data_IF_199736313454
#
_entry.id   IF_199736313454
#
_cell.length_a   1.000
_cell.length_b   1.000
_cell.length_c   1.000
_cell.angle_alpha   90.00
_cell.angle_beta   90.00
_cell.angle_gamma   90.00
#
_symmetry.space_group_name_H-M   'P 1'
#
loop_
_entity.id
_entity.type
_entity.pdbx_description
1 polymer ?
#
# COMPACT_ATOMS: atom_id res chain seq x y z
N UNK A 1 -6.01 -17.40 -13.46
CA UNK A 1 -6.83 -16.20 -14.21
C UNK A 1 -6.41 -15.38 -15.19
N UNK A 2 -7.58 -15.41 -16.47
CA UNK A 2 -7.94 -14.72 -17.32
C UNK A 2 -7.77 -13.37 -17.52
N UNK A 3 -8.51 -12.96 -16.56
CA UNK A 3 -8.87 -11.27 -16.25
C UNK A 3 -9.13 -11.60 -14.90
N UNK A 4 -9.40 -10.09 -14.56
CA UNK A 4 -9.54 -9.98 -12.72
C UNK A 4 -10.86 -9.14 -12.57
N UNK A 5 -12.00 -9.38 -11.93
CA UNK A 5 -12.95 -8.58 -11.33
C UNK A 5 -13.07 -8.10 -9.79
N UNK A 6 -13.75 -7.52 -9.47
CA UNK A 6 -13.88 -6.85 -8.62
C UNK A 6 -14.29 -7.83 -7.13
N UNK A 7 -14.33 -9.20 -7.47
CA UNK A 7 -14.73 -9.75 -6.38
C UNK A 7 -13.53 -10.83 -6.56
N UNK A 8 -12.45 -11.19 -7.04
CA UNK A 8 -11.49 -11.45 -7.39
C UNK A 8 -9.95 -10.66 -6.80
N UNK A 9 -10.84 -9.24 -7.20
CA UNK A 9 -9.83 -8.70 -6.21
C UNK A 9 -10.07 -8.66 -4.86
N UNK A 10 -11.31 -8.49 -4.30
CA UNK A 10 -11.91 -8.41 -3.02
C UNK A 10 -11.39 -9.64 -2.20
N UNK A 11 -11.42 -10.95 -3.07
CA UNK A 11 -10.98 -12.37 -2.29
C UNK A 11 -8.99 -11.92 -1.72
N UNK A 12 -8.29 -12.27 -2.99
CA UNK A 12 -6.88 -11.41 -3.06
C UNK A 12 -6.70 -10.76 -1.91
N UNK A 13 -7.09 -9.53 -1.74
CA UNK A 13 -6.81 -8.60 -0.74
C UNK A 13 -6.95 -8.85 0.67
N UNK A 14 -8.08 -9.68 1.10
CA UNK A 14 -8.44 -10.52 2.54
C UNK A 14 -7.84 -11.64 2.62
N UNK A 15 -7.08 -12.43 1.55
CA UNK A 15 -6.01 -13.37 1.65
C UNK A 15 -4.45 -13.13 1.70
N UNK A 16 -4.32 -11.99 1.24
CA UNK A 16 -2.99 -11.52 0.79
C UNK A 16 -2.20 -12.03 2.19
N UNK A 17 -2.55 -12.04 3.32
CA UNK A 17 -1.51 -12.11 4.77
C UNK A 17 -0.87 -13.41 4.89
N UNK A 18 -2.03 -14.18 4.10
CA UNK A 18 -1.71 -15.55 4.36
C UNK A 18 -1.14 -16.41 3.35
N UNK A 19 -0.84 -15.90 2.09
CA UNK A 19 0.10 -16.50 1.15
C UNK A 19 1.57 -16.55 1.04
N UNK A 20 1.80 -17.38 0.51
CA UNK A 20 3.30 -17.30 0.41
C UNK A 20 3.66 -16.75 0.00
N UNK A 21 5.05 -16.24 -0.10
CA UNK A 21 6.23 -14.86 -1.15
C UNK A 21 5.05 -15.38 -2.53
N UNK A 22 5.56 -16.92 -2.58
CA UNK A 22 5.87 -16.90 -4.34
C UNK A 22 4.24 -16.68 -4.99
N UNK A 23 2.76 -17.30 -3.88
CA UNK A 23 1.94 -16.72 -4.49
C UNK A 23 1.16 -15.23 -4.35
N UNK A 24 1.94 -14.30 -3.37
CA UNK A 24 1.66 -13.18 -3.36
C UNK A 24 2.36 -12.75 -5.14
N UNK A 25 3.51 -12.84 -4.99
CA UNK A 25 4.06 -12.12 -6.39
C UNK A 25 3.59 -12.62 -7.20
N UNK A 26 3.30 -13.62 -7.66
CA UNK A 26 2.48 -14.84 -8.47
C UNK A 26 1.20 -13.71 -8.87
N UNK A 27 0.40 -13.06 -8.03
CA UNK A 27 -1.34 -12.90 -8.04
C UNK A 27 -0.87 -11.27 -8.50
N UNK A 28 -0.06 -11.02 -7.50
CA UNK A 28 0.52 -9.51 -8.17
C UNK A 28 0.99 -8.78 -9.58
N UNK A 29 1.38 -9.79 -9.66
CA UNK A 29 2.09 -9.80 -11.33
C UNK A 29 0.60 -9.80 -12.04
N UNK A 30 -0.05 -11.25 -11.77
CA UNK A 30 -1.17 -11.03 -12.39
C UNK A 30 -2.12 -10.00 -12.78
N UNK A 31 -2.24 -9.35 -11.49
CA UNK A 31 -3.03 -8.33 -11.51
C UNK A 31 -2.73 -6.70 -12.51
N UNK A 32 -1.04 -6.14 -12.25
CA UNK A 32 -0.63 -5.87 -12.89
C UNK A 32 -1.12 -5.88 -14.74
N UNK A 33 -0.86 -7.38 -14.93
CA UNK A 33 -0.72 -7.58 -16.45
C UNK A 33 -1.98 -7.95 -17.10
N UNK A 34 -2.71 -7.85 -15.87
CA UNK A 34 -4.58 -8.75 -16.74
C UNK A 34 -5.89 -7.86 -16.15
N UNK A 35 -5.39 -6.58 -15.49
CA UNK A 35 -6.20 -5.70 -15.15
C UNK A 35 -6.51 -4.44 -15.95
N UNK A 36 -6.28 -4.40 -17.02
CA UNK A 36 -6.57 -3.25 -18.50
C UNK A 36 -8.22 -2.87 -18.28
N UNK A 37 -8.74 -3.88 -18.92
CA UNK A 37 -10.18 -4.19 -18.66
C UNK A 37 -10.55 -3.28 -17.61
N UNK A 38 -10.22 -4.18 -16.35
CA UNK A 38 -10.68 -3.87 -14.92
C UNK A 38 -11.21 -2.22 -14.66
N UNK A 39 -9.50 -1.50 -15.02
CA UNK A 39 -9.47 -0.17 -15.02
C UNK A 39 -10.32 0.75 -16.00
N UNK A 40 -10.76 0.18 -16.75
CA UNK A 40 -11.28 1.23 -17.38
C UNK A 40 -13.08 1.68 -17.00
N UNK A 41 -13.45 1.20 -16.09
CA UNK A 41 -14.42 1.30 -15.39
C UNK A 41 -13.75 2.34 -13.89
N UNK A 42 -14.43 3.63 -14.12
CA UNK A 42 -14.12 4.36 -12.88
C UNK A 42 -14.03 4.23 -11.52
N UNK A 43 -15.29 3.13 -10.92
CA UNK A 43 -15.30 2.94 -9.71
C UNK A 43 -14.47 1.48 -9.08
N UNK A 44 -14.19 0.84 -10.26
CA UNK A 44 -12.62 -0.28 -10.67
C UNK A 44 -11.87 0.39 -9.78
N UNK A 45 -11.37 1.69 -10.68
CA UNK A 45 -10.02 2.27 -10.42
C UNK A 45 -9.66 2.54 -8.72
N UNK A 46 -10.78 2.90 -8.15
CA UNK A 46 -10.64 2.59 -6.51
C UNK A 46 -10.36 1.82 -6.44
N UNK A 47 -10.97 0.52 -6.29
CA UNK A 47 -10.76 -0.71 -5.89
C UNK A 47 -9.15 -1.28 -6.14
N UNK A 48 -8.70 -0.47 -7.69
CA UNK A 48 -7.30 -1.15 -8.58
C UNK A 48 -6.19 -0.35 -7.09
N UNK A 49 -6.49 1.28 -6.74
CA UNK A 49 -5.68 1.72 -6.06
C UNK A 49 -5.68 1.40 -4.60
N UNK A 50 -6.79 0.70 -4.23
CA UNK A 50 -6.67 -0.33 -2.55
C UNK A 50 -6.17 -1.22 -2.92
N UNK A 51 -6.19 -1.87 -3.67
CA UNK A 51 -5.36 -3.29 -3.85
C UNK A 51 -4.39 -3.52 -4.28
N UNK A 52 -3.23 -2.16 -4.41
CA UNK A 52 -2.28 -2.04 -5.09
C UNK A 52 -1.67 -1.27 -3.46
N UNK A 53 -2.30 -0.53 -2.96
CA UNK A 53 -1.66 -0.32 -1.67
C UNK A 53 -1.64 -1.21 -0.35
N UNK A 54 -2.64 -2.08 -0.49
CA UNK A 54 -2.43 -3.52 -0.15
C UNK A 54 -0.92 -4.28 -0.10
N UNK A 55 -1.14 -4.62 -1.74
CA UNK A 55 0.04 -5.25 -2.40
C UNK A 55 1.75 -4.45 -1.93
N UNK A 56 1.43 -3.21 -2.04
CA UNK A 56 2.73 -2.12 -1.67
C UNK A 56 2.94 -2.73 0.49
N UNK A 57 1.94 -2.62 0.83
CA UNK A 57 2.04 -2.99 2.51
C UNK A 57 2.83 -4.40 2.81
N UNK A 58 2.11 -5.00 1.85
CA UNK A 58 2.73 -6.47 2.29
C UNK A 58 3.88 -6.62 2.14
N UNK A 59 4.52 -6.34 0.68
CA UNK A 59 5.48 -6.43 0.04
C UNK A 59 6.67 -5.64 1.08
N UNK A 60 6.24 -4.62 1.60
CA UNK A 60 7.00 -3.87 2.77
C UNK A 60 7.00 -4.78 3.77
N UNK A 61 6.50 -4.66 4.58
CA UNK A 61 6.14 -5.80 5.52
C UNK A 61 7.08 -7.22 5.44
N UNK A 62 7.02 -8.18 4.55
CA UNK A 62 7.80 -9.00 4.38
C UNK A 62 9.30 -8.96 3.63
N UNK A 63 9.52 -7.44 3.48
CA UNK A 63 11.06 -7.62 3.45
C UNK A 63 11.38 -7.61 1.76
N UNK A 64 10.44 -7.69 0.67
CA UNK A 64 10.56 -7.69 -0.80
C UNK A 64 10.40 -6.81 -1.11
N UNK A 65 11.76 -5.40 -0.69
CA UNK A 65 12.06 -4.30 -1.64
C UNK A 65 12.35 -4.40 -3.12
N UNK A 66 12.75 -5.58 -3.87
CA UNK A 66 12.71 -5.72 -5.14
C UNK A 66 11.72 -5.41 -5.97
N UNK A 67 10.38 -5.90 -5.33
CA UNK A 67 9.30 -5.81 -5.78
C UNK A 67 8.19 -4.67 -6.33
N UNK A 68 9.09 -3.71 -4.87
CA UNK A 68 8.38 -2.62 -4.53
C UNK A 68 8.05 -1.76 -5.94
N UNK A 69 9.12 -1.28 -6.93
CA UNK A 69 8.93 -0.50 -7.75
C UNK A 69 8.06 -0.14 -9.42
N UNK A 70 7.73 -1.71 -9.99
CA UNK A 70 6.51 -2.07 -10.76
C UNK A 70 5.18 -1.56 -9.61
N UNK A 71 4.76 -1.50 -8.62
CA UNK A 71 3.61 -1.85 -8.14
C UNK A 71 3.61 -0.47 -8.13
N UNK A 72 4.57 0.80 -7.14
CA UNK A 72 4.57 2.00 -7.11
C UNK A 72 4.48 2.81 -8.63
N UNK A 73 4.97 2.72 -9.54
CA UNK A 73 4.60 3.00 -10.63
C UNK A 73 3.19 2.81 -11.25
N UNK A 74 2.71 2.25 -11.45
CA UNK A 74 1.52 1.82 -11.24
C UNK A 74 0.39 2.67 -10.80
N UNK A 75 0.62 2.37 -9.23
CA UNK A 75 -0.02 3.22 -8.10
C UNK A 75 -0.28 4.72 -9.31
N UNK A 76 1.58 5.49 -8.78
CA UNK A 76 1.51 6.71 -9.37
C UNK A 76 1.01 7.41 -10.44
N UNK A 77 1.00 5.70 -11.35
CA UNK A 77 -0.09 6.51 -12.78
C UNK A 77 -1.69 6.47 -12.89
N UNK A 78 -1.72 5.95 -11.58
CA UNK A 78 -3.36 5.82 -11.29
C UNK A 78 -3.69 7.05 -10.22
N UNK A 79 -2.78 7.85 -9.43
CA UNK A 79 -3.66 8.41 -8.36
C UNK A 79 -3.79 10.16 -9.07
N UNK A 80 -4.94 10.75 -8.35
CA UNK A 80 -5.46 11.60 -9.09
C UNK A 80 -5.62 12.90 -8.01
N UNK A 81 -5.75 13.87 -8.07
CA UNK A 81 -5.21 14.87 -7.26
C UNK A 81 -6.16 15.17 -5.80
N UNK A 82 -7.69 14.43 -6.13
CA UNK A 82 -8.25 14.40 -5.08
C UNK A 82 -8.38 13.27 -4.54
N UNK A 83 -7.28 12.17 -4.93
CA UNK A 83 -7.22 10.64 -3.69
C UNK A 83 -6.39 11.24 -2.76
N UNK A 84 -7.25 12.04 -1.63
CA UNK A 84 -6.57 12.36 -0.93
C UNK A 84 -5.88 11.52 0.02
N UNK A 85 -6.61 10.72 0.34
CA UNK A 85 -6.40 9.60 1.36
C UNK A 85 -5.71 8.23 0.80
N UNK A 86 -5.16 8.05 -0.09
CA UNK A 86 -4.74 7.13 -0.63
C UNK A 86 -3.23 7.72 -1.00
N UNK A 87 -2.93 9.20 -1.32
CA UNK A 87 -1.57 9.85 -1.29
C UNK A 87 -1.45 9.66 -0.08
N UNK A 88 -1.87 10.20 0.59
CA UNK A 88 -1.41 10.34 2.23
C UNK A 88 -0.92 8.76 2.85
N UNK A 89 -1.89 7.89 2.65
CA UNK A 89 -1.20 6.79 3.34
C UNK A 89 -0.41 6.47 2.05
N UNK A 90 -0.04 6.20 0.85
CA UNK A 90 1.51 6.38 0.01
C UNK A 90 2.15 6.89 0.20
N UNK A 91 2.45 8.33 0.60
CA UNK A 91 3.40 9.15 1.91
C UNK A 91 3.73 8.31 2.71
N UNK A 92 2.91 7.76 3.69
CA UNK A 92 3.62 7.01 4.91
C UNK A 92 3.95 5.83 4.72
N UNK A 93 3.43 5.36 3.62
CA UNK A 93 4.07 3.50 3.11
C UNK A 93 5.52 4.23 2.60
N UNK A 94 5.71 5.28 1.58
CA UNK A 94 7.14 5.62 1.09
C UNK A 94 7.87 5.76 2.41
N UNK A 95 7.41 6.47 3.55
CA UNK A 95 8.60 6.44 4.65
C UNK A 95 8.62 5.41 5.22
N UNK A 96 7.92 4.49 5.59
CA UNK A 96 8.28 3.20 6.22
C UNK A 96 9.20 2.35 5.19
N UNK A 97 9.07 2.38 4.30
CA UNK A 97 10.11 1.74 3.58
C UNK A 97 11.25 1.72 3.65
N UNK A 98 11.69 3.56 4.05
CA UNK A 98 12.76 3.88 4.01
C UNK A 98 13.03 3.35 5.36
N UNK A 99 12.34 3.68 6.67
CA UNK A 99 12.11 2.93 8.07
C UNK A 99 12.94 1.33 8.05
N UNK A 100 11.90 0.51 7.30
CA UNK A 100 12.50 -0.60 7.06
C UNK A 100 14.19 -0.59 6.77
N UNK A 101 14.20 0.01 6.01
CA UNK A 101 15.51 -0.53 5.50
C UNK A 101 16.91 0.16 6.39
N UNK A 102 16.59 0.94 6.64
CA UNK A 102 17.32 2.41 7.36
C UNK A 102 17.04 2.02 8.83
N UNK A 103 16.49 0.49 9.31
CA UNK A 103 16.17 0.58 11.08
C UNK A 103 15.95 1.61 11.53
N UNK A 104 15.10 2.42 11.60
CA UNK A 104 14.49 3.37 11.71
C UNK A 104 14.79 4.39 12.05
N UNK A 105 15.72 5.20 10.99
CA UNK A 105 16.29 6.40 11.02
C UNK A 105 16.21 7.26 10.43
N UNK A 106 14.68 7.73 9.84
CA UNK A 106 13.98 8.41 9.71
C UNK A 106 12.63 8.62 10.40
N UNK A 107 12.54 7.67 11.46
CA UNK A 107 11.69 7.98 12.33
C UNK A 107 10.61 9.10 13.06
N UNK A 108 11.91 10.16 13.18
CA UNK A 108 11.36 11.45 13.73
C UNK A 108 10.68 12.34 12.30
N UNK A 109 10.63 12.33 11.13
CA UNK A 109 9.91 12.21 10.45
C UNK A 109 8.78 11.80 9.84
N UNK A 110 8.91 10.24 10.06
CA UNK A 110 7.29 9.86 10.51
C UNK A 110 6.25 10.23 11.51
N UNK A 111 6.84 10.33 12.19
CA UNK A 111 6.15 11.28 13.60
C UNK A 111 6.05 12.92 13.42
N UNK A 112 6.84 13.64 12.91
CA UNK A 112 6.08 15.16 12.43
C UNK A 112 5.24 14.90 11.25
N UNK A 113 5.37 13.61 10.12
CA UNK A 113 4.20 13.48 9.04
C UNK A 113 3.09 12.93 10.08
N UNK A 114 2.83 12.60 10.84
CA UNK A 114 1.58 11.93 11.80
C UNK A 114 1.40 13.05 12.30
N UNK A 115 1.47 14.27 13.02
CA UNK A 115 1.65 15.00 13.79
C UNK A 115 1.06 16.02 12.85
N UNK A 116 1.32 16.29 11.88
CA UNK A 116 0.81 17.25 10.71
C UNK A 116 -0.57 17.23 10.35
N UNK A 117 -0.63 16.10 10.54
CA UNK A 117 -2.33 15.41 10.07
C UNK A 117 -3.49 15.82 11.02
N UNK A 118 -3.10 16.79 12.32
CA UNK A 118 -3.98 17.74 12.98
C UNK A 118 -4.92 18.40 12.41
N UNK A 119 -4.09 18.86 11.20
CA UNK A 119 -5.05 19.96 10.34
C UNK A 119 -6.37 19.38 10.03
N UNK A 120 -6.31 17.88 9.27
CA UNK A 120 -7.56 16.91 9.20
C UNK A 120 -8.59 16.91 9.56
N UNK A 121 -8.26 17.32 11.38
CA UNK A 121 -9.42 17.32 12.29
C UNK A 121 -9.98 15.53 12.39
N UNK A 122 -8.77 14.53 12.38
CA UNK A 122 -9.52 13.14 12.36
C UNK A 122 -8.42 12.69 12.81
N UNK A 123 -8.86 12.63 14.11
CA UNK A 123 -7.89 11.32 15.17
C UNK A 123 -7.76 9.93 15.07
N UNK A 124 -8.73 9.57 14.80
CA UNK A 124 -9.02 8.27 14.31
C UNK A 124 -7.65 7.91 13.11
N UNK A 125 -7.74 8.77 11.94
CA UNK A 125 -6.85 8.69 11.39
C UNK A 125 -5.09 8.90 11.90
N UNK A 126 -4.76 9.93 12.37
CA UNK A 126 -4.04 9.77 13.20
C UNK A 126 -3.37 8.79 14.02
N UNK A 127 -4.54 7.91 15.23
CA UNK A 127 -4.61 6.89 15.86
C UNK A 127 -3.84 5.55 14.76
N UNK A 128 -4.51 5.37 13.18
CA UNK A 128 -4.20 4.51 12.71
C UNK A 128 -2.57 4.61 12.39
N UNK A 129 -2.33 5.86 11.71
CA UNK A 129 -1.36 5.66 11.55
C UNK A 129 -0.05 5.53 12.91
N UNK A 130 -0.30 5.68 13.98
CA UNK A 130 0.48 5.48 14.84
C UNK A 130 0.19 4.46 15.22
N UNK A 131 -0.55 3.29 15.03
CA UNK A 131 -0.53 1.66 15.03
C UNK A 131 0.51 1.42 14.24
N UNK A 132 0.01 2.10 12.83
CA UNK A 132 1.01 1.49 12.13
C UNK A 132 2.68 1.44 12.33
N UNK A 133 2.73 2.90 13.07
CA UNK A 133 3.87 2.88 12.98
C UNK A 133 4.82 1.76 13.97
N UNK A 134 4.42 1.74 15.40
CA UNK A 134 3.97 0.66 16.03
C UNK A 134 4.33 -0.43 15.49
N UNK A 135 3.66 -1.32 14.78
CA UNK A 135 3.83 -2.59 14.26
C UNK A 135 5.24 -2.66 13.24
N UNK A 136 5.41 -1.44 12.25
CA UNK A 136 6.56 -1.62 11.76
C UNK A 136 7.79 -1.77 13.03
N UNK A 137 7.59 -0.58 13.49
CA UNK A 137 8.98 -0.89 14.55
C UNK A 137 9.49 -2.11 15.46
N UNK A 138 7.93 -3.45 15.28
CA UNK A 138 8.70 -4.35 15.60
C UNK A 138 8.92 -5.47 14.80
N UNK A 139 9.15 -5.08 13.05
CA UNK A 139 9.98 -5.75 12.23
C UNK A 139 10.98 -5.16 12.04
N UNK A 140 11.79 -3.94 12.65
CA UNK A 140 13.15 -3.64 12.35
C UNK A 140 14.07 -4.58 13.60
N UNK A 141 13.74 -4.96 14.37
CA UNK A 141 14.57 -5.62 15.74
C UNK A 141 15.03 -7.27 15.62
#
# INVERSE_FOLDING_TARGET
>A
IESWTWFELYLFCNTMPFLSNQDLIFLSTSLLEKSKEFKELVHNRLYMKQGLLNILSELMERKLFSYIPIFEAELESMLRPYDVFEKLLWQFLKKMSVFLQTKGSNQKEIENFIQSLQVLENPQLITLFELRLQQYKELID
#
